data_IF_568844433637
#
_entry.id   IF_568844433637
#
_cell.length_a   1.000
_cell.length_b   1.000
_cell.length_c   1.000
_cell.angle_alpha   90.00
_cell.angle_beta   90.00
_cell.angle_gamma   90.00
#
_symmetry.space_group_name_H-M   'P 1'
#
loop_
_entity.id
_entity.type
_entity.pdbx_description
1 polymer ?
#
# COMPACT_ATOMS: atom_id res chain seq x y z
N UNK A 1 17.75 16.50 -42.45
CA UNK A 1 17.45 17.40 -41.44
C UNK A 1 16.06 17.94 -41.01
N UNK A 2 14.96 17.30 -41.59
CA UNK A 2 13.72 16.95 -40.90
C UNK A 2 13.31 15.17 -40.13
N UNK A 3 13.98 14.48 -40.65
CA UNK A 3 14.26 13.25 -40.29
C UNK A 3 14.62 13.12 -38.85
N UNK A 4 15.64 13.26 -38.47
CA UNK A 4 16.35 13.69 -37.31
C UNK A 4 15.54 14.36 -36.01
N UNK A 5 14.35 15.50 -36.33
CA UNK A 5 13.61 16.75 -36.07
C UNK A 5 12.60 15.46 -35.35
N UNK A 6 12.15 14.52 -36.05
CA UNK A 6 10.65 13.77 -36.34
C UNK A 6 11.51 12.55 -35.01
N UNK A 7 12.42 11.96 -35.33
CA UNK A 7 13.05 11.05 -34.61
C UNK A 7 13.16 11.39 -33.25
N UNK A 8 13.80 12.91 -32.47
CA UNK A 8 13.85 13.42 -31.54
C UNK A 8 12.70 13.57 -31.00
N UNK A 9 11.51 14.38 -31.74
CA UNK A 9 10.23 14.25 -31.45
C UNK A 9 9.71 12.86 -30.85
N UNK A 10 9.51 11.91 -31.47
CA UNK A 10 9.05 11.09 -31.34
C UNK A 10 9.59 10.25 -29.94
N UNK A 11 10.84 10.32 -29.69
CA UNK A 11 11.50 9.56 -28.60
C UNK A 11 10.97 10.66 -27.08
N UNK A 12 11.11 12.05 -27.41
CA UNK A 12 10.10 12.94 -26.76
C UNK A 12 8.89 12.38 -25.72
N UNK A 13 8.06 12.20 -26.69
CA UNK A 13 6.70 12.16 -26.90
C UNK A 13 6.30 10.79 -26.26
N UNK A 14 7.36 9.91 -26.41
CA UNK A 14 7.46 8.45 -26.26
C UNK A 14 7.80 8.25 -24.43
N UNK A 15 8.99 9.74 -24.09
CA UNK A 15 9.41 9.41 -22.73
C UNK A 15 8.22 10.70 -21.90
N UNK A 16 7.68 11.18 -22.70
CA UNK A 16 6.56 11.80 -21.92
C UNK A 16 5.26 11.13 -21.65
N UNK A 17 4.77 10.51 -22.77
CA UNK A 17 3.77 9.30 -22.58
C UNK A 17 3.84 8.10 -21.44
N UNK A 18 5.83 7.82 -20.86
CA UNK A 18 5.90 7.21 -20.24
C UNK A 18 5.85 7.60 -18.97
N UNK A 19 6.36 9.32 -18.83
CA UNK A 19 6.04 9.86 -16.87
C UNK A 19 4.85 9.92 -17.46
N UNK A 20 3.64 10.23 -18.19
CA UNK A 20 1.79 10.31 -18.05
C UNK A 20 1.29 9.42 -17.16
N UNK A 21 2.29 7.99 -17.90
CA UNK A 21 1.66 6.38 -17.35
C UNK A 21 1.50 6.60 -16.26
N UNK A 22 1.92 6.61 -14.77
CA UNK A 22 1.55 6.63 -13.73
C UNK A 22 0.57 7.74 -13.38
N UNK A 23 -0.11 8.56 -13.94
CA UNK A 23 -1.16 9.51 -13.86
C UNK A 23 -2.34 9.23 -14.12
N UNK A 24 -2.27 8.09 -14.68
CA UNK A 24 -3.79 7.44 -15.37
C UNK A 24 -3.77 6.13 -14.57
N UNK A 25 -2.98 5.59 -13.64
CA UNK A 25 -3.18 4.17 -13.03
C UNK A 25 -3.59 4.41 -11.64
N UNK A 26 -4.24 5.82 -11.61
CA UNK A 26 -5.67 6.25 -10.64
C UNK A 26 -6.87 6.08 -10.78
N UNK A 27 -6.96 5.33 -11.89
CA UNK A 27 -8.47 4.93 -12.76
C UNK A 27 -8.54 3.51 -12.43
N UNK A 28 -8.08 2.75 -11.06
CA UNK A 28 -9.06 1.50 -10.64
C UNK A 28 -10.19 1.90 -10.11
N UNK A 29 -10.84 2.80 -10.76
CA UNK A 29 -12.53 2.97 -10.34
C UNK A 29 -13.69 2.00 -9.86
N UNK A 30 -13.10 0.75 -10.23
CA UNK A 30 -14.37 -0.36 -9.98
C UNK A 30 -13.79 -1.17 -8.90
N UNK A 31 -13.00 -0.73 -7.49
CA UNK A 31 -13.19 -1.55 -6.31
C UNK A 31 -12.88 -0.12 -5.37
N UNK A 32 -13.51 1.48 -5.65
CA UNK A 32 -13.38 2.65 -5.01
C UNK A 32 -14.55 2.60 -3.89
N UNK A 33 -13.97 1.46 -2.86
CA UNK A 33 -14.66 1.92 -1.42
C UNK A 33 -14.61 3.08 -1.25
N UNK A 34 -15.18 3.84 -0.60
CA UNK A 34 -15.06 5.57 -0.44
C UNK A 34 -13.83 6.32 0.37
N UNK A 35 -12.85 6.39 0.25
CA UNK A 35 -11.43 6.25 0.26
C UNK A 35 -11.48 7.51 1.66
N UNK A 36 -11.31 6.97 2.57
CA UNK A 36 -11.45 7.32 4.00
C UNK A 36 -10.30 8.63 4.07
N UNK A 37 -10.93 9.80 4.96
CA UNK A 37 -10.50 10.97 4.73
C UNK A 37 -9.30 10.53 4.61
N UNK A 38 -8.62 9.82 6.41
CA UNK A 38 -7.29 9.47 6.15
C UNK A 38 -6.73 8.51 5.34
N UNK A 39 -7.35 7.89 4.04
CA UNK A 39 -6.63 7.29 3.33
C UNK A 39 -6.05 8.52 2.54
N UNK A 40 -6.78 9.32 2.26
CA UNK A 40 -6.45 10.23 0.96
C UNK A 40 -4.97 11.55 1.74
N UNK A 41 -5.29 11.51 3.31
CA UNK A 41 -3.83 12.30 4.14
C UNK A 41 -2.83 11.74 3.97
N UNK A 42 -2.69 10.05 3.88
CA UNK A 42 -1.99 9.46 4.60
C UNK A 42 -1.54 9.38 2.78
N UNK A 43 -2.07 9.32 1.49
CA UNK A 43 -1.90 9.22 0.07
C UNK A 43 -1.21 10.74 -0.07
N UNK A 44 -1.25 11.44 0.30
CA UNK A 44 -0.54 13.19 -0.03
C UNK A 44 0.46 12.78 0.79
N UNK A 45 0.61 12.41 1.62
CA UNK A 45 1.80 12.34 2.85
C UNK A 45 3.01 11.16 2.04
N UNK A 46 2.62 10.31 1.42
CA UNK A 46 3.78 9.29 0.72
C UNK A 46 3.61 9.97 -0.67
N UNK A 47 2.74 10.43 -1.32
CA UNK A 47 3.33 11.16 -2.31
C UNK A 47 4.48 12.28 -2.32
N UNK A 48 4.16 13.45 -0.99
CA UNK A 48 5.58 14.47 -0.73
C UNK A 48 6.25 13.41 -0.50
N UNK A 49 5.96 12.58 0.11
CA UNK A 49 7.93 12.07 0.32
C UNK A 49 8.29 11.71 -0.55
N UNK A 50 7.81 10.88 -1.93
CA UNK A 50 8.01 10.64 -2.99
C UNK A 50 8.71 11.85 -4.01
N UNK A 51 8.06 13.06 -3.80
CA UNK A 51 8.52 14.10 -4.32
C UNK A 51 9.86 14.56 -3.86
N UNK A 52 9.65 14.70 -2.22
CA UNK A 52 11.31 15.01 -1.98
C UNK A 52 12.39 14.07 -2.35
N UNK A 53 12.51 12.83 -2.19
CA UNK A 53 13.48 11.40 -2.55
C UNK A 53 13.53 12.40 -4.03
N UNK A 54 12.78 12.00 -4.82
CA UNK A 54 12.93 12.60 -6.67
C UNK A 54 13.61 14.01 -6.77
N UNK A 55 13.25 14.87 -5.82
CA UNK A 55 14.25 16.16 -5.93
C UNK A 55 15.33 16.35 -5.58
N UNK A 56 15.85 15.29 -4.37
CA UNK A 56 17.30 14.97 -3.73
C UNK A 56 18.32 14.23 -5.05
N UNK A 57 17.56 13.32 -5.74
CA UNK A 57 18.48 12.64 -7.11
C UNK A 57 18.50 13.73 -7.88
N UNK A 58 17.37 14.36 -8.32
CA UNK A 58 17.76 15.44 -9.83
C UNK A 58 19.10 16.62 -9.28
N UNK A 59 18.81 16.74 -7.55
CA UNK A 59 19.59 17.86 -7.38
C UNK A 59 21.15 17.20 -7.77
N UNK A 60 21.09 16.21 -6.95
CA UNK A 60 22.63 15.79 -7.31
C UNK A 60 23.11 15.60 -8.60
N UNK A 61 21.76 14.50 -9.48
CA UNK A 61 22.10 14.70 -10.97
C UNK A 61 22.83 15.97 -11.62
N UNK A 62 22.04 17.35 -11.14
CA UNK A 62 22.61 18.63 -11.42
C UNK A 62 23.82 19.02 -11.33
N UNK A 63 23.88 18.85 -9.88
CA UNK A 63 25.38 19.25 -9.36
C UNK A 63 26.20 18.22 -10.11
N UNK A 64 26.46 16.84 -10.42
CA UNK A 64 27.04 16.23 -11.07
C UNK A 64 27.24 16.45 -12.39
N UNK A 65 26.34 16.68 -13.45
CA UNK A 65 26.70 17.51 -14.37
C UNK A 65 26.98 19.10 -14.42
N UNK A 66 27.37 19.05 -12.76
CA UNK A 66 28.45 20.66 -12.91
C UNK A 66 27.56 22.01 -13.24
N UNK A 67 25.84 21.39 -13.41
CA UNK A 67 25.09 23.12 -13.57
C UNK A 67 25.03 23.93 -12.32
N UNK A 68 25.42 22.97 -11.17
CA UNK A 68 25.09 23.46 -9.72
C UNK A 68 26.93 24.01 -9.26
N UNK A 69 27.06 24.91 -8.27
CA UNK A 69 28.65 25.03 -8.05
C UNK A 69 28.04 24.48 -6.04
N UNK A 70 28.64 24.18 -5.29
CA UNK A 70 28.75 23.16 -3.85
C UNK A 70 28.27 24.16 -3.02
N UNK A 71 28.21 25.44 -3.12
CA UNK A 71 27.44 26.25 -2.00
C UNK A 71 25.80 26.17 -2.58
N UNK A 72 25.25 26.54 -3.88
CA UNK A 72 24.22 26.47 -4.19
C UNK A 72 23.55 24.96 -3.58
N UNK A 73 24.19 23.69 -4.12
CA UNK A 73 23.77 22.54 -4.15
C UNK A 73 23.67 22.15 -2.33
N UNK A 74 24.77 22.89 -1.21
CA UNK A 74 24.70 22.59 -0.02
C UNK A 74 23.46 23.29 0.42
N UNK A 75 22.61 24.56 -0.07
CA UNK A 75 21.70 25.11 0.18
C UNK A 75 20.57 24.58 0.09
N UNK A 76 20.59 23.88 -1.36
CA UNK A 76 19.24 22.99 -1.54
C UNK A 76 19.08 21.91 -1.01
N UNK A 77 20.23 21.03 -0.64
CA UNK A 77 20.35 19.96 -0.54
C UNK A 77 19.76 19.94 1.42
N UNK A 78 20.70 20.90 2.22
CA UNK A 78 19.75 21.34 3.32
C UNK A 78 18.29 21.57 3.48
N UNK A 79 17.32 22.41 2.20
CA UNK A 79 16.30 22.55 2.32
C UNK A 79 15.37 21.53 2.26
N UNK A 80 15.78 20.73 0.68
CA UNK A 80 14.77 19.31 0.66
C UNK A 80 15.00 18.69 1.58
N UNK A 81 16.36 18.21 2.64
CA UNK A 81 16.26 17.18 3.56
C UNK A 81 15.80 17.59 4.90
N UNK A 82 15.37 19.11 4.75
CA UNK A 82 14.34 18.92 6.25
C UNK A 82 13.19 19.35 5.95
N UNK A 83 12.51 19.38 4.88
CA UNK A 83 11.10 19.03 3.88
C UNK A 83 11.35 17.37 3.75
N UNK A 84 11.94 16.42 3.93
CA UNK A 84 12.14 15.33 4.04
C UNK A 84 11.38 14.62 5.48
N UNK A 85 12.62 15.42 6.31
CA UNK A 85 12.35 15.27 7.82
C UNK A 85 10.62 15.44 8.12
N UNK A 86 10.56 16.86 7.57
CA UNK A 86 9.11 17.10 8.55
C UNK A 86 7.99 16.07 7.38
N UNK A 87 8.00 15.62 6.66
CA UNK A 87 6.70 14.60 5.60
C UNK A 87 7.45 13.35 6.86
N UNK A 88 8.12 13.09 6.96
CA UNK A 88 8.94 11.50 7.47
C UNK A 88 8.39 11.82 8.70
N UNK A 89 8.26 12.87 9.45
CA UNK A 89 7.32 12.73 10.91
C UNK A 89 6.06 12.66 10.83
N UNK A 90 5.37 14.02 10.11
CA UNK A 90 4.03 13.18 9.59
C UNK A 90 3.15 11.96 9.10
N UNK A 91 4.34 11.66 8.67
CA UNK A 91 3.85 9.75 8.32
C UNK A 91 4.07 9.01 9.44
N UNK A 92 4.78 9.59 10.67
CA UNK A 92 4.88 8.32 11.87
C UNK A 92 3.81 9.18 13.08
N UNK A 93 3.44 10.45 13.09
CA UNK A 93 2.68 10.44 13.64
C UNK A 93 0.79 10.16 13.24
N UNK A 94 0.78 10.20 11.96
CA UNK A 94 -0.44 9.77 10.86
C UNK A 94 -0.35 8.46 11.36
N UNK A 95 0.66 7.47 11.59
CA UNK A 95 0.36 5.67 12.09
C UNK A 95 -0.07 5.70 13.20
N UNK A 96 0.98 6.61 13.97
CA UNK A 96 0.60 6.27 15.31
C UNK A 96 -1.28 6.48 15.54
N UNK A 97 -1.33 7.95 14.67
CA UNK A 97 -2.71 8.17 15.36
C UNK A 97 -4.04 6.84 14.48
N UNK A 98 -3.65 6.33 13.36
CA UNK A 98 -4.05 4.86 12.90
C UNK A 98 -4.16 4.31 13.70
N UNK A 99 -3.46 4.25 14.42
CA UNK A 99 -3.40 2.43 15.64
C UNK A 99 -3.92 3.00 16.85
N UNK A 100 -4.82 4.54 17.16
CA UNK A 100 -5.37 4.44 17.93
C UNK A 100 -6.59 5.46 17.95
N UNK A 101 -7.43 5.07 16.55
CA UNK A 101 -8.27 4.94 16.53
C UNK A 101 -9.57 3.76 16.61
N UNK A 102 -11.15 4.18 17.55
CA UNK A 102 -11.77 3.39 17.92
C UNK A 102 -12.19 2.31 17.08
N UNK A 103 -12.28 2.62 15.88
CA UNK A 103 -12.88 2.19 14.68
C UNK A 103 -11.81 1.01 14.47
N UNK A 104 -10.67 1.39 14.43
CA UNK A 104 -9.35 0.61 13.18
C UNK A 104 -9.53 -0.54 14.66
N UNK A 105 -9.51 -0.31 16.01
CA UNK A 105 -9.64 -1.64 16.78
C UNK A 105 -10.73 -2.14 16.79
N UNK A 106 -12.06 -1.69 16.32
CA UNK A 106 -13.78 -2.49 16.50
C UNK A 106 -13.49 -3.46 14.79
N UNK A 107 -12.64 -3.20 14.14
CA UNK A 107 -12.66 -3.83 12.94
C UNK A 107 -11.20 -4.97 12.80
N UNK A 108 -10.24 -4.72 14.31
CA UNK A 108 -9.32 -5.86 14.13
C UNK A 108 -10.26 -6.85 15.54
N UNK A 109 -11.08 -6.32 16.26
CA UNK A 109 -12.09 -7.58 16.88
C UNK A 109 -12.85 -8.45 15.96
N UNK A 110 -13.49 -7.77 15.30
CA UNK A 110 -14.44 -8.29 14.66
C UNK A 110 -13.73 -9.90 13.41
N UNK A 111 -12.42 -9.26 12.85
CA UNK A 111 -11.59 -9.63 12.07
C UNK A 111 -11.19 -11.21 12.58
N UNK A 112 -10.56 -10.52 14.13
CA UNK A 112 -10.64 -12.05 15.45
C UNK A 112 -11.80 -12.77 15.30
N UNK A 113 -12.94 -12.31 15.55
CA UNK A 113 -14.42 -12.71 15.14
C UNK A 113 -14.40 -13.68 14.49
N UNK A 114 -14.52 -13.02 12.85
CA UNK A 114 -14.67 -14.07 11.80
C UNK A 114 -13.02 -15.09 11.64
N UNK A 115 -12.20 -15.26 12.29
CA UNK A 115 -11.24 -15.97 12.03
C UNK A 115 -11.23 -17.18 13.54
N UNK A 116 -11.97 -17.01 14.34
CA UNK A 116 -12.28 -17.33 15.41
C UNK A 116 -13.22 -18.39 15.16
N UNK A 117 -14.68 -17.63 14.32
CA UNK A 117 -15.83 -18.31 14.31
C UNK A 117 -15.51 -19.56 13.09
N UNK A 118 -14.84 -19.34 11.93
CA UNK A 118 -14.27 -19.40 10.83
C UNK A 118 -13.76 -21.26 11.10
N UNK A 119 -12.97 -20.91 12.27
CA UNK A 119 -12.15 -22.12 13.06
C UNK A 119 -12.91 -23.06 13.96
N UNK A 120 -13.75 -22.57 14.47
CA UNK A 120 -15.03 -23.28 15.66
C UNK A 120 -15.80 -23.66 14.58
N UNK A 121 -15.93 -23.57 13.19
CA UNK A 121 -17.10 -24.69 12.55
C UNK A 121 -16.63 -25.77 11.80
N UNK A 122 -14.98 -25.55 12.09
CA UNK A 122 -14.34 -26.81 11.60
C UNK A 122 -14.39 -27.95 12.43
N UNK A 123 -14.20 -27.53 14.30
CA UNK A 123 -14.68 -28.63 15.17
C UNK A 123 -15.48 -29.11 16.19
N UNK A 124 -16.59 -28.36 15.61
CA UNK A 124 -17.57 -29.30 15.95
C UNK A 124 -18.13 -30.58 15.47
N UNK A 125 -17.23 -32.14 16.54
CA UNK A 125 -17.75 -33.06 16.24
C UNK A 125 -18.50 -33.61 16.07
N UNK A 126 -18.92 -34.41 15.22
CA UNK A 126 -20.56 -35.08 14.94
C UNK A 126 -20.70 -35.79 15.97
N UNK A 127 -21.19 -35.31 16.93
CA UNK A 127 -22.39 -35.88 18.14
C UNK A 127 -23.94 -36.37 17.62
N UNK A 128 -23.73 -36.96 16.40
CA UNK A 128 -24.88 -38.07 16.13
C UNK A 128 -24.45 -38.82 15.60
N UNK A 129 -24.05 -39.98 16.14
CA UNK A 129 -23.91 -41.62 15.38
C UNK A 129 -25.34 -42.34 16.25
N UNK A 130 -26.23 -42.28 15.69
CA UNK A 130 -27.55 -43.21 16.52
C UNK A 130 -26.50 -44.90 16.44
N UNK A 131 -26.00 -45.57 17.52
CA UNK A 131 -25.76 -46.69 17.41
C UNK A 131 -27.42 -47.40 17.88
N UNK A 132 -27.72 -47.90 16.10
CA UNK A 132 -28.52 -48.93 16.19
C UNK A 132 -28.38 -49.97 15.51
N UNK A 133 -28.67 -51.50 15.42
CA UNK A 133 -28.63 -52.37 15.31
C UNK A 133 -27.24 -53.24 15.96
N UNK A 134 -27.14 -54.15 16.52
CA UNK A 134 -27.62 -55.43 16.18
C UNK A 134 -27.75 -56.55 17.53
N UNK A 135 -28.43 -56.59 18.21
CA UNK A 135 -28.26 -57.65 19.98
C UNK A 135 -28.47 -58.97 18.80
N UNK A 136 -28.08 -59.86 18.30
CA UNK A 136 -28.29 -61.23 17.82
C UNK A 136 -28.79 -62.00 19.13
N UNK A 137 -30.08 -62.90 19.13
CA UNK A 137 -30.30 -63.58 20.55
C UNK A 137 -29.35 -64.72 20.30
N UNK A 138 -29.39 -65.23 21.43
CA UNK A 138 -28.91 -66.46 21.99
C UNK A 138 -29.04 -67.74 21.46
N UNK A 139 -28.06 -68.72 20.69
CA UNK A 139 -28.06 -70.11 21.34
C UNK A 139 -29.16 -70.79 21.66
N UNK A 140 -29.63 -72.17 21.06
CA UNK A 140 -30.01 -73.72 21.24
C UNK A 140 -29.48 -74.29 20.49
N UNK A 141 -28.51 -75.11 20.24
CA UNK A 141 -28.47 -76.41 21.24
C UNK A 141 -28.83 -77.41 20.41
N UNK A 142 -28.75 -78.69 20.49
CA UNK A 142 -28.63 -80.08 19.95
C UNK A 142 -28.65 -80.01 18.63
#
# INVERSE_FOLDING_TARGET
MTLGMFVGALLLIGLLYWVMRPFWQGADWQRAAPHSDEDLQLEQLLFQRESVLQGLRDLEMDHQAGKLNDEDFAALEAQLRAEGVAVLKALDEFGASASLDPRSDDEIEQWIERAVAATLNRHRPSEARPTASHDQPRGASA
#
